data_IF_638848139469
#
_entry.id   IF_638848139469
#
_cell.length_a   1.000
_cell.length_b   1.000
_cell.length_c   1.000
_cell.angle_alpha   90.00
_cell.angle_beta   90.00
_cell.angle_gamma   90.00
#
_symmetry.space_group_name_H-M   'P 1'
#
loop_
_entity.id
_entity.type
_entity.pdbx_description
1 polymer ?
#
# COMPACT_ATOMS: atom_id res chain seq x y z
N UNK A 1 8.92 -13.93 12.23
CA UNK A 1 7.57 -14.00 11.34
C UNK A 1 6.42 -12.85 10.88
N UNK A 2 5.90 -12.30 11.95
CA UNK A 2 4.34 -10.94 11.76
C UNK A 2 5.79 -10.02 11.46
N UNK A 3 6.66 -9.42 12.85
CA UNK A 3 7.23 -8.35 12.10
C UNK A 3 8.14 -8.55 10.72
N UNK A 4 8.69 -9.63 10.23
CA UNK A 4 8.82 -9.50 8.87
C UNK A 4 8.38 -9.38 7.72
N UNK A 5 6.92 -10.42 7.90
CA UNK A 5 5.92 -9.54 6.83
C UNK A 5 5.48 -8.55 6.80
N UNK A 6 5.44 -7.71 8.53
CA UNK A 6 5.36 -6.30 7.77
C UNK A 6 6.08 -5.49 7.12
N UNK A 7 7.18 -5.67 7.48
CA UNK A 7 8.41 -5.15 6.88
C UNK A 7 8.37 -5.15 5.21
N UNK A 8 8.26 -6.67 4.96
CA UNK A 8 8.44 -6.91 3.35
C UNK A 8 7.10 -6.38 2.84
N UNK A 9 6.02 -6.05 3.22
CA UNK A 9 4.62 -5.79 3.01
C UNK A 9 5.01 -3.85 2.56
N UNK A 10 5.60 -3.31 3.57
CA UNK A 10 6.31 -1.66 3.49
C UNK A 10 7.04 -1.69 2.69
N UNK A 11 8.12 -3.23 2.02
CA UNK A 11 8.49 -2.38 0.91
C UNK A 11 7.91 -3.06 -0.58
N UNK A 12 7.04 -3.61 -0.21
CA UNK A 12 6.11 -4.42 -1.99
C UNK A 12 4.93 -3.57 -2.07
N UNK A 13 4.66 -3.08 -0.95
CA UNK A 13 3.07 -3.22 -0.94
C UNK A 13 2.84 -1.55 -0.65
N UNK A 14 3.96 -0.25 -0.87
CA UNK A 14 3.61 0.90 -0.30
C UNK A 14 2.08 1.15 -0.39
N UNK A 15 1.22 1.41 -1.76
CA UNK A 15 0.02 1.46 -1.16
C UNK A 15 -0.76 1.14 -0.24
N UNK A 16 -0.37 -0.50 0.30
CA UNK A 16 -1.25 -1.18 0.98
C UNK A 16 -0.89 -0.09 2.48
N UNK A 17 0.43 -0.08 2.88
CA UNK A 17 0.83 0.54 3.91
C UNK A 17 0.73 1.88 4.41
N UNK A 18 0.61 2.95 3.00
CA UNK A 18 0.04 4.43 2.92
C UNK A 18 -1.26 4.29 3.26
N UNK A 19 -1.87 3.15 2.77
CA UNK A 19 -3.71 3.52 3.31
C UNK A 19 -3.89 2.89 4.64
N UNK A 20 -3.23 1.83 4.90
CA UNK A 20 -3.27 1.79 6.37
C UNK A 20 -3.12 2.66 7.14
N UNK A 21 -2.34 3.78 6.96
CA UNK A 21 -1.35 4.61 8.09
C UNK A 21 -2.64 5.86 7.22
N UNK A 22 -3.69 5.60 6.76
CA UNK A 22 -3.96 7.16 5.80
C UNK A 22 -2.71 8.33 5.55
N UNK A 23 -2.08 7.70 5.12
CA UNK A 23 -0.93 9.11 4.66
C UNK A 23 -0.97 9.46 3.35
N UNK A 24 -1.93 10.68 3.31
CA UNK A 24 -2.29 11.37 1.88
C UNK A 24 -0.95 11.66 1.25
N UNK A 25 0.11 12.60 2.16
CA UNK A 25 1.32 13.22 1.80
C UNK A 25 2.36 12.53 1.73
N UNK A 26 2.97 12.60 1.21
CA UNK A 26 4.48 11.93 1.71
C UNK A 26 5.43 12.86 2.58
N UNK A 27 5.49 11.93 3.67
CA UNK A 27 6.28 12.40 4.79
C UNK A 27 7.23 12.74 5.42
N UNK A 28 8.09 13.82 5.37
CA UNK A 28 10.02 13.56 5.70
C UNK A 28 10.26 12.09 7.15
N UNK A 29 11.31 12.14 7.00
CA UNK A 29 11.66 11.02 7.50
C UNK A 29 12.25 11.73 9.18
N UNK A 30 11.63 11.24 10.31
CA UNK A 30 11.13 9.74 10.57
C UNK A 30 9.76 9.80 10.55
N UNK A 31 8.98 9.19 9.87
CA UNK A 31 7.47 9.22 9.26
C UNK A 31 6.99 9.35 10.79
N UNK A 32 5.84 10.00 11.20
CA UNK A 32 4.57 9.85 12.17
C UNK A 32 4.06 8.30 12.00
N UNK A 33 3.38 8.10 13.35
CA UNK A 33 2.36 6.88 12.92
C UNK A 33 0.96 7.84 13.69
N UNK A 34 0.00 7.65 12.83
CA UNK A 34 -1.39 8.45 12.86
C UNK A 34 -1.78 7.00 13.23
N UNK A 35 -2.11 7.71 14.96
CA UNK A 35 -2.74 6.49 15.91
C UNK A 35 -4.24 6.61 15.99
N UNK A 36 -4.95 7.75 15.91
CA UNK A 36 -6.79 8.01 15.24
C UNK A 36 -6.46 8.82 14.71
N UNK A 37 -8.05 9.18 13.88
CA UNK A 37 -8.68 10.14 12.69
C UNK A 37 -9.28 9.59 12.14
N UNK A 38 -9.93 10.38 11.34
CA UNK A 38 -10.89 9.73 10.44
C UNK A 38 -11.10 10.24 8.86
N UNK A 39 -10.40 9.17 8.29
CA UNK A 39 -9.81 9.22 6.52
C UNK A 39 -10.88 9.81 5.87
N UNK A 40 -10.80 10.62 5.09
CA UNK A 40 -11.77 10.88 3.89
C UNK A 40 -11.22 10.70 2.48
N UNK A 41 -11.50 9.94 1.93
CA UNK A 41 -10.85 8.72 0.68
C UNK A 41 -11.39 9.95 -0.52
N UNK A 42 -12.53 10.94 0.11
CA UNK A 42 -13.07 11.88 -1.29
C UNK A 42 -11.77 13.12 -1.08
N UNK A 43 -11.95 13.73 -0.26
CA UNK A 43 -11.15 14.63 0.12
C UNK A 43 -9.23 14.51 0.19
N UNK A 44 -9.10 13.22 0.09
CA UNK A 44 -7.69 12.65 1.19
C UNK A 44 -7.23 13.53 2.02
N UNK A 45 -7.99 13.64 2.90
CA UNK A 45 -7.41 14.17 4.34
C UNK A 45 -8.17 13.23 5.12
N UNK A 46 -6.91 13.35 6.27
CA UNK A 46 -7.47 12.63 7.86
C UNK A 46 -7.82 13.67 8.64
N UNK A 47 -8.82 13.65 8.88
CA UNK A 47 -9.98 14.75 9.88
C UNK A 47 -9.43 14.30 11.37
N UNK A 48 -8.83 15.28 12.18
CA UNK A 48 -8.95 14.86 13.65
C UNK A 48 -7.77 13.67 13.66
N UNK A 49 -6.28 13.79 12.22
CA UNK A 49 -5.47 12.98 13.27
C UNK A 49 -4.71 13.55 14.78
N UNK A 50 -4.39 12.38 15.02
CA UNK A 50 -3.52 12.01 16.64
C UNK A 50 -2.57 11.33 16.10
N UNK A 51 -1.43 11.99 16.09
CA UNK A 51 0.36 11.23 15.77
C UNK A 51 1.26 11.04 16.57
N UNK A 52 1.84 9.87 16.59
CA UNK A 52 2.41 9.58 17.41
C UNK A 52 4.08 10.04 16.71
N UNK A 53 5.20 10.93 16.88
CA UNK A 53 6.24 11.05 16.39
C UNK A 53 6.86 10.16 16.29
N UNK A 54 8.10 9.55 15.25
CA UNK A 54 9.10 8.73 14.87
C UNK A 54 8.57 7.26 15.46
N UNK A 55 7.17 7.50 15.05
CA UNK A 55 6.91 5.72 16.08
C UNK A 55 6.61 4.65 14.16
N UNK A 56 6.53 5.34 13.05
CA UNK A 56 6.45 4.65 11.92
C UNK A 56 7.16 4.41 11.04
N UNK A 57 8.16 5.58 11.61
CA UNK A 57 9.92 5.39 11.06
C UNK A 57 10.75 4.08 11.83
N UNK A 58 10.47 3.58 13.36
CA UNK A 58 10.88 2.47 14.15
C UNK A 58 10.00 1.11 13.65
N UNK A 59 8.57 1.45 13.33
CA UNK A 59 8.03 0.02 13.34
C UNK A 59 7.77 -0.53 11.76
N UNK A 60 7.78 0.54 10.92
CA UNK A 60 7.37 0.27 9.46
C UNK A 60 8.84 0.24 8.46
N UNK A 61 9.42 1.20 8.68
CA UNK A 61 10.66 1.19 7.77
C UNK A 61 12.27 0.62 8.70
N UNK A 62 12.07 0.63 10.37
CA UNK A 62 13.14 0.29 10.81
C UNK A 62 14.54 1.64 10.81
N UNK A 63 14.26 2.15 10.08
CA UNK A 63 14.82 3.42 9.81
C UNK A 63 14.35 4.73 10.32
N UNK A 64 14.66 5.47 10.46
CA UNK A 64 14.80 6.98 11.18
C UNK A 64 14.83 8.08 10.05
N UNK A 65 15.81 7.52 8.85
CA UNK A 65 15.92 8.22 7.50
C UNK A 65 15.77 7.88 6.42
N UNK A 66 14.33 6.92 6.63
CA UNK A 66 13.46 6.64 4.82
C UNK A 66 12.64 7.18 5.30
N UNK A 67 12.05 7.96 4.05
CA UNK A 67 10.78 8.73 3.64
C UNK A 67 9.64 7.81 3.42
N UNK A 68 8.48 7.47 3.80
CA UNK A 68 7.33 7.14 3.43
C UNK A 68 6.65 8.00 2.20
N UNK A 69 6.64 7.46 1.33
CA UNK A 69 5.21 7.62 0.31
C UNK A 69 4.18 7.89 0.50
N UNK A 70 3.66 9.07 0.46
CA UNK A 70 1.90 9.45 0.41
C UNK A 70 1.26 8.93 -0.66
N UNK A 71 -0.20 8.78 -0.36
CA UNK A 71 -1.14 8.01 -1.30
C UNK A 71 -0.80 8.92 -2.60
N UNK A 72 -1.07 10.40 -2.57
CA UNK A 72 -1.18 10.84 -3.66
C UNK A 72 0.61 10.82 -4.49
N UNK A 73 1.52 10.58 -4.13
CA UNK A 73 2.26 10.28 -4.62
C UNK A 73 2.51 9.25 -5.81
N UNK A 74 2.00 8.49 -4.69
CA UNK A 74 2.32 6.63 -5.82
C UNK A 74 1.03 6.79 -6.66
N UNK A 75 -0.08 7.52 -6.22
CA UNK A 75 -0.97 7.55 -7.73
C UNK A 75 -0.23 8.06 -9.03
N UNK A 76 0.62 9.36 -8.60
CA UNK A 76 1.27 9.99 -9.54
C UNK A 76 2.27 9.04 -10.49
N UNK A 77 2.95 7.99 -9.30
CA UNK A 77 3.38 7.36 -9.85
C UNK A 77 2.81 5.88 -10.75
N UNK A 78 1.91 5.31 -10.28
CA UNK A 78 1.01 4.16 -10.60
C UNK A 78 0.37 5.22 -12.46
N UNK A 79 0.21 6.26 -12.31
CA UNK A 79 0.25 6.88 -13.89
C UNK A 79 1.53 6.66 -14.68
N UNK A 80 2.57 7.02 -14.40
CA UNK A 80 3.41 6.68 -15.00
C UNK A 80 3.72 5.11 -15.27
N UNK A 81 3.47 4.08 -14.55
CA UNK A 81 3.54 2.75 -14.62
C UNK A 81 2.68 2.09 -15.80
N UNK A 82 1.32 2.84 -15.63
CA UNK A 82 0.54 2.99 -16.73
C UNK A 82 0.85 3.40 -18.30
N UNK A 83 1.60 4.19 -18.42
CA UNK A 83 1.47 4.76 -19.53
C UNK A 83 2.92 3.95 -20.18
N UNK A 84 4.28 3.16 -19.38
CA UNK A 84 4.71 2.74 -19.40
C UNK A 84 4.66 1.09 -19.80
N UNK A 85 3.59 0.90 -19.25
CA UNK A 85 2.24 -0.94 -19.34
C UNK A 85 1.84 -0.58 -20.65
N UNK A 86 1.48 0.47 -21.16
CA UNK A 86 0.64 1.22 -22.58
C UNK A 86 1.54 0.94 -23.36
N UNK A 87 3.19 1.15 -23.25
CA UNK A 87 4.45 0.89 -24.28
C UNK A 87 4.35 -0.74 -24.51
N UNK A 88 4.47 -1.26 -23.49
CA UNK A 88 5.18 -2.73 -22.93
C UNK A 88 3.54 -3.49 -23.54
N UNK A 89 2.38 -3.23 -23.85
CA UNK A 89 1.12 -3.93 -24.31
C UNK A 89 1.06 -3.48 -25.68
N UNK A 90 1.74 -2.57 -26.70
CA UNK A 90 1.45 -2.22 -27.91
C UNK A 90 2.40 -3.02 -28.09
N UNK A 91 4.04 -3.33 -28.07
CA UNK A 91 4.90 -4.34 -28.19
C UNK A 91 4.52 -5.51 -28.30
N UNK A 92 4.11 -6.18 -27.12
CA UNK A 92 3.21 -7.95 -26.76
C UNK A 92 2.27 -7.75 -27.84
N UNK A 93 1.52 -6.74 -28.58
CA UNK A 93 0.54 -7.00 -29.41
C UNK A 93 1.11 -7.42 -30.86
N UNK A 94 2.14 -6.16 -31.46
CA UNK A 94 3.06 -6.57 -32.30
C UNK A 94 3.78 -7.72 -32.37
N UNK A 95 4.22 -8.36 -31.03
CA UNK A 95 4.74 -9.63 -31.20
C UNK A 95 4.14 -10.44 -31.49
N UNK A 96 2.78 -10.79 -30.78
CA UNK A 96 1.90 -11.47 -31.25
C UNK A 96 1.45 -11.50 -32.75
N UNK A 97 1.18 -10.26 -33.08
CA UNK A 97 0.67 -10.46 -34.57
C UNK A 97 1.76 -11.12 -35.65
N UNK A 98 2.83 -10.60 -35.31
CA UNK A 98 4.16 -10.66 -36.08
C UNK A 98 4.00 -12.70 -36.00
N UNK A 99 3.64 -13.17 -35.21
CA UNK A 99 3.44 -14.99 -35.29
C UNK A 99 4.61 -15.70 -34.68
N UNK A 100 4.80 -17.14 -34.49
CA UNK A 100 6.10 -17.37 -34.09
C UNK A 100 6.84 -17.55 -35.18
N UNK A 101 6.90 -17.28 -36.51
CA UNK A 101 7.70 -17.74 -37.15
C UNK A 101 8.54 -16.71 -38.11
N UNK A 102 8.45 -15.59 -37.55
CA UNK A 102 9.29 -14.15 -37.85
C UNK A 102 10.14 -13.59 -36.81
N UNK A 103 11.67 -13.42 -37.21
CA UNK A 103 12.58 -13.16 -35.94
C UNK A 103 12.22 -11.52 -35.41
N UNK A 104 11.55 -11.60 -34.25
CA UNK A 104 11.15 -10.34 -33.74
C UNK A 104 12.22 -9.35 -33.73
N UNK A 105 11.77 -8.06 -33.74
CA UNK A 105 12.87 -7.22 -34.09
C UNK A 105 13.29 -6.94 -32.74
N UNK A 106 14.95 -6.88 -32.69
CA UNK A 106 15.46 -6.43 -31.27
C UNK A 106 14.84 -5.01 -30.52
N UNK A 107 14.40 -4.33 -31.30
CA UNK A 107 13.71 -3.22 -30.94
C UNK A 107 12.57 -3.71 -29.83
N UNK A 108 12.13 -4.42 -30.87
CA UNK A 108 10.51 -4.60 -29.92
C UNK A 108 10.85 -5.44 -29.03
N UNK A 109 11.66 -6.43 -28.95
CA UNK A 109 12.11 -7.15 -27.64
C UNK A 109 12.52 -6.45 -26.84
N UNK A 110 13.61 -5.20 -27.28
CA UNK A 110 14.34 -4.72 -26.05
C UNK A 110 13.13 -3.22 -25.51
N UNK A 111 11.91 -2.90 -26.68
CA UNK A 111 10.98 -2.14 -25.43
C UNK A 111 10.16 -3.03 -24.44
N UNK A 112 9.48 -4.22 -24.90
CA UNK A 112 8.90 -5.20 -24.20
C UNK A 112 10.26 -5.51 -22.96
N UNK A 113 10.97 -5.59 -23.08
CA UNK A 113 12.08 -5.80 -21.64
C UNK A 113 12.13 -4.73 -20.98
N UNK A 114 11.80 -3.86 -21.25
CA UNK A 114 12.35 -2.63 -20.59
C UNK A 114 11.16 -2.12 -19.78
N UNK A 115 9.49 -2.63 -20.30
CA UNK A 115 8.72 -1.84 -19.73
C UNK A 115 7.83 -2.96 -18.91
N UNK A 116 8.24 -4.16 -19.28
CA UNK A 116 7.38 -5.70 -19.50
C UNK A 116 6.99 -5.59 -18.10
N UNK A 117 7.61 -5.35 -16.75
CA UNK A 117 7.10 -5.26 -15.49
C UNK A 117 6.10 -4.19 -15.49
N UNK A 118 5.96 -3.29 -16.54
CA UNK A 118 4.60 -2.35 -16.11
C UNK A 118 3.60 -2.80 -16.47
N UNK A 119 3.56 -4.11 -17.43
CA UNK A 119 2.36 -4.31 -18.57
C UNK A 119 0.71 -4.68 -17.15
N UNK A 120 1.06 -4.91 -16.17
CA UNK A 120 0.03 -5.38 -15.46
C UNK A 120 -0.76 -3.53 -15.23
N UNK A 121 -0.20 -2.95 -15.12
CA UNK A 121 -0.97 -2.19 -14.62
C UNK A 121 -1.83 -1.15 -16.13
N UNK A 122 -1.66 -1.62 -17.31
CA UNK A 122 -2.24 -1.38 -18.30
C UNK A 122 -3.16 -2.44 -18.67
N UNK A 123 -3.23 -2.89 -17.99
CA UNK A 123 -4.59 -4.31 -17.89
C UNK A 123 -5.72 -3.78 -17.02
N UNK A 124 -5.09 -2.43 -16.07
CA UNK A 124 -6.35 -1.89 -15.25
C UNK A 124 -7.05 -1.36 -15.63
N UNK A 125 -6.89 -0.91 -17.30
CA UNK A 125 -7.63 0.14 -18.31
C UNK A 125 -8.79 -0.27 -18.86
N UNK A 126 -8.90 -1.84 -18.67
CA UNK A 126 -9.39 -2.93 -19.50
C UNK A 126 -10.67 -2.60 -18.77
N UNK A 127 -10.58 -1.70 -17.73
CA UNK A 127 -12.36 -1.46 -17.40
C UNK A 127 -12.91 -0.22 -17.84
N UNK A 128 -12.00 0.79 -18.57
CA UNK A 128 -12.63 2.07 -18.75
C UNK A 128 -12.53 1.41 -20.24
N UNK A 129 -11.64 0.85 -21.24
CA UNK A 129 -11.55 0.96 -22.75
C UNK A 129 -11.11 -0.80 -23.27
N UNK A 130 -12.04 -1.42 -24.50
CA UNK A 130 -11.54 -2.47 -24.65
C UNK A 130 -10.15 -2.19 -25.21
N UNK A 131 -9.33 -1.78 -25.55
CA UNK A 131 -8.06 -1.52 -26.22
C UNK A 131 -7.12 -0.60 -25.47
N UNK A 132 -6.27 -1.29 -24.50
CA UNK A 132 -5.20 0.13 -23.36
C UNK A 132 -4.59 0.99 -24.60
N UNK A 133 -4.47 1.16 -25.65
CA UNK A 133 -3.48 1.50 -25.64
C UNK A 133 -4.55 3.20 -26.76
N UNK A 134 -5.75 2.86 -26.70
CA UNK A 134 -6.44 4.12 -27.05
C UNK A 134 -7.07 4.91 -25.52
N UNK A 135 -6.49 4.37 -24.60
CA UNK A 135 -6.70 5.40 -23.02
C UNK A 135 -6.63 6.58 -23.42
N UNK A 136 -7.61 7.49 -22.85
CA UNK A 136 -7.66 9.41 -22.75
C UNK A 136 -6.55 9.28 -21.62
N UNK A 137 -6.29 10.43 -20.85
CA UNK A 137 -4.95 10.81 -19.83
C UNK A 137 -6.47 10.76 -18.86
N UNK A 138 -7.76 11.20 -18.82
CA UNK A 138 -8.91 11.17 -17.83
C UNK A 138 -9.10 9.73 -17.41
N UNK A 139 -8.44 8.59 -18.42
CA UNK A 139 -9.17 7.10 -18.34
C UNK A 139 -7.90 6.71 -17.16
N UNK A 140 -6.72 7.16 -17.76
CA UNK A 140 -5.13 6.55 -17.29
C UNK A 140 -5.45 7.43 -15.69
N UNK A 141 -5.63 8.49 -15.36
CA UNK A 141 -5.69 9.40 -13.82
C UNK A 141 -6.70 8.57 -13.42
N UNK A 142 -7.73 7.94 -13.87
CA UNK A 142 -8.61 6.92 -13.09
C UNK A 142 -8.30 5.81 -12.57
N UNK A 143 -8.12 5.03 -13.31
CA UNK A 143 -7.53 3.60 -13.55
C UNK A 143 -6.28 3.51 -12.62
N UNK A 144 -5.34 4.69 -11.98
CA UNK A 144 -4.03 5.03 -11.49
C UNK A 144 -4.96 5.07 -9.53
N UNK A 145 -6.23 6.25 -10.04
CA UNK A 145 -7.08 6.13 -8.75
C UNK A 145 -7.45 5.49 -8.11
N UNK A 146 -8.38 3.91 -9.09
CA UNK A 146 -8.71 3.28 -8.39
C UNK A 146 -7.79 2.10 -7.76
N UNK A 147 -6.45 2.40 -7.70
CA UNK A 147 -5.16 1.74 -6.90
C UNK A 147 -5.10 1.83 -5.65
N UNK A 148 -5.76 3.04 -5.12
CA UNK A 148 -6.58 3.43 -3.84
C UNK A 148 -6.86 2.40 -3.36
N UNK A 149 -6.64 1.44 -2.11
CA UNK A 149 -7.63 0.40 -1.54
C UNK A 149 -8.78 1.06 -0.70
N UNK A 150 -9.42 0.99 -0.14
CA UNK A 150 -10.39 1.59 0.84
C UNK A 150 -9.52 1.87 2.14
N UNK A 151 -9.43 3.21 1.90
CA UNK A 151 -8.49 3.62 3.35
C UNK A 151 -9.20 3.49 4.62
N UNK A 152 -10.23 4.12 4.41
CA UNK A 152 -11.11 4.31 6.20
C UNK A 152 -11.42 2.48 7.25
N UNK A 153 -11.72 1.53 6.20
CA UNK A 153 -11.68 0.31 6.49
C UNK A 153 -10.35 -0.21 7.34
N UNK A 154 -9.38 -0.26 6.50
CA UNK A 154 -7.90 -0.59 6.53
C UNK A 154 -7.47 0.17 7.59
N UNK A 155 -7.66 1.71 7.83
CA UNK A 155 -7.05 2.22 9.14
C UNK A 155 -7.83 1.92 10.38
N UNK A 156 -8.75 1.47 10.96
CA UNK A 156 -9.59 0.96 11.61
C UNK A 156 -9.26 -0.52 12.39
N UNK A 157 -9.68 -1.31 11.31
CA UNK A 157 -9.32 -2.36 11.25
C UNK A 157 -7.64 -2.61 12.14
N UNK A 158 -6.87 -2.40 11.53
CA UNK A 158 -5.33 -2.23 11.75
C UNK A 158 -4.71 -1.27 13.18
N UNK A 159 -5.89 -0.67 13.83
CA UNK A 159 -5.81 -0.01 14.61
C UNK A 159 -6.90 -0.89 15.82
N UNK A 160 -7.98 -1.32 15.58
CA UNK A 160 -8.54 -1.97 16.25
C UNK A 160 -7.46 -3.31 16.81
N UNK A 161 -6.84 -4.16 15.63
CA UNK A 161 -5.94 -5.43 15.62
C UNK A 161 -4.95 -5.09 17.13
N UNK A 162 -4.57 -3.73 16.34
CA UNK A 162 -2.96 -3.58 17.42
C UNK A 162 -3.81 -3.25 18.77
N UNK A 163 -4.73 -2.51 18.88
CA UNK A 163 -5.52 -2.23 20.32
C UNK A 163 -5.68 -3.38 20.94
N UNK A 164 -5.99 -4.52 20.38
CA UNK A 164 -6.83 -5.78 21.39
C UNK A 164 -5.24 -6.11 20.96
N UNK A 165 -4.24 -6.47 20.64
CA UNK A 165 -3.03 -6.93 20.88
C UNK A 165 -2.66 -6.46 22.02
N UNK A 166 -2.67 -5.18 22.22
CA UNK A 166 -1.73 -4.44 23.86
C UNK A 166 -2.70 -4.91 25.04
N UNK A 167 -4.55 -4.89 24.73
CA UNK A 167 -5.30 -4.85 25.73
C UNK A 167 -4.44 -6.26 26.17
N UNK A 168 -4.86 -7.53 25.19
CA UNK A 168 -4.41 -8.93 25.54
C UNK A 168 -3.13 -9.16 26.31
N UNK A 169 -1.96 -8.54 25.87
CA UNK A 169 -0.34 -7.97 26.87
C UNK A 169 -0.77 -7.47 28.17
N UNK A 170 -1.93 -6.82 28.12
CA UNK A 170 -1.83 -5.76 29.66
C UNK A 170 -2.46 -6.69 30.67
N UNK A 171 -3.73 -7.57 29.77
CA UNK A 171 -4.64 -8.45 30.54
C UNK A 171 -3.81 -9.66 31.31
N UNK A 172 -3.02 -10.27 30.21
CA UNK A 172 -2.40 -11.60 29.87
C UNK A 172 -1.04 -11.12 31.85
N UNK A 173 -0.60 -9.97 31.58
CA UNK A 173 0.71 -9.05 32.80
C UNK A 173 -0.49 -9.03 34.00
N UNK A 174 -1.70 -8.48 33.63
CA UNK A 174 -2.58 -8.83 35.00
C UNK A 174 -2.24 -9.95 35.95
N UNK A 175 -3.08 -11.10 34.76
CA UNK A 175 -3.02 -12.69 35.51
C UNK A 175 -2.05 -12.89 35.85
N UNK A 176 -0.76 -12.73 35.42
CA UNK A 176 -0.07 -13.29 35.96
C UNK A 176 0.43 -12.26 37.11
N UNK A 177 0.60 -11.41 37.56
CA UNK A 177 0.95 -10.68 38.47
C UNK A 177 -0.18 -11.33 39.77
N UNK A 178 -1.48 -11.27 39.62
CA UNK A 178 -2.35 -11.31 40.26
C UNK A 178 -2.06 -12.85 40.94
N UNK A 179 -1.73 -14.08 39.66
CA UNK A 179 -1.50 -15.38 39.50
C UNK A 179 -0.40 -15.37 41.15
N UNK A 180 0.72 -14.65 40.53
CA UNK A 180 1.65 -14.88 41.35
C UNK A 180 1.73 -14.34 43.21
N UNK A 181 0.88 -13.81 42.91
CA UNK A 181 0.06 -12.69 44.43
C UNK A 181 -0.15 -14.18 45.42
N UNK A 182 -1.22 -15.11 44.26
CA UNK A 182 -2.57 -16.00 45.14
C UNK A 182 -3.86 -15.29 44.88
N UNK A 183 -4.01 -14.65 44.26
CA UNK A 183 -5.28 -13.32 44.61
C UNK A 183 -5.81 -13.93 43.39
N UNK A 184 -6.11 -14.69 42.97
CA UNK A 184 -7.36 -15.22 41.23
C UNK A 184 -7.97 -14.93 42.00
N UNK A 185 -8.18 -15.79 43.18
CA UNK A 185 -9.80 -16.54 43.34
C UNK A 185 -10.81 -15.58 43.89
N UNK A 186 -9.97 -14.57 44.19
CA UNK A 186 -10.91 -13.54 44.84
C UNK A 186 -11.30 -12.56 43.66
N UNK A 187 -10.86 -12.60 42.45
CA UNK A 187 -11.11 -11.72 41.23
C UNK A 187 -11.89 -12.26 40.48
N UNK A 188 -13.57 -12.31 40.96
CA UNK A 188 -14.84 -12.98 39.69
C UNK A 188 -14.71 -12.31 38.68
N UNK A 189 -14.27 -11.28 38.52
CA UNK A 189 -14.27 -10.21 36.78
C UNK A 189 -12.85 -11.11 35.70
N UNK A 190 -12.18 -11.25 36.02
CA UNK A 190 -11.11 -11.84 35.27
C UNK A 190 -11.37 -13.13 34.76
#
# INVERSE_FOLDING_TARGET
LGDESGYLSGEHQKMMLAAIEAMWETEPAPAAFTAFGFPDQEARETHYAIHIPWAMGLIGTRSLDTELQGINDLVKHAEVLIRDGIKAYDALEKIRDAGSTTTISPELKEQFEANGQSLSYALLLKRYVDDPRQATDAQIAKAASDTIPQVAPLFWTFRIMVALGMFFIVLTAVIFYLASRHQLEDRRWL
#
